data_IF_237900500183
#
_entry.id   IF_237900500183
#
_cell.length_a   1.000
_cell.length_b   1.000
_cell.length_c   1.000
_cell.angle_alpha   90.00
_cell.angle_beta   90.00
_cell.angle_gamma   90.00
#
_symmetry.space_group_name_H-M   'P 1'
#
loop_
_entity.id
_entity.type
_entity.pdbx_description
1 polymer ?
#
# COMPACT_ATOMS: atom_id res chain seq x y z
N UNK A 1 9.59 0.07 0.30
CA UNK A 1 10.33 0.09 -1.77
C UNK A 1 9.53 -0.84 -2.30
N UNK A 2 8.79 -2.16 -2.27
CA UNK A 2 7.85 -2.75 -2.85
C UNK A 2 6.33 -2.08 -2.38
N UNK A 3 6.12 -1.82 -1.25
CA UNK A 3 4.62 -1.41 -1.08
C UNK A 3 4.57 -0.37 -2.13
N UNK A 4 5.43 0.90 -2.75
CA UNK A 4 5.19 1.57 -3.06
C UNK A 4 4.81 1.56 -4.38
N UNK A 5 6.20 0.56 -5.28
CA UNK A 5 6.24 0.09 -6.38
C UNK A 5 4.86 -0.82 -6.71
N UNK A 6 3.78 -1.34 -5.66
CA UNK A 6 2.86 -2.35 -5.95
C UNK A 6 1.58 -1.41 -6.13
N UNK A 7 1.82 -0.47 -5.07
CA UNK A 7 0.33 0.59 -5.08
C UNK A 7 0.70 1.68 -6.40
N UNK A 8 1.74 1.68 -6.64
CA UNK A 8 1.85 2.35 -8.25
C UNK A 8 1.62 1.63 -9.86
N UNK A 9 2.13 0.55 -9.82
CA UNK A 9 1.47 -0.06 -10.80
C UNK A 9 0.21 -0.42 -10.99
N UNK A 10 -0.32 -0.82 -9.74
CA UNK A 10 -2.08 -1.07 -9.34
C UNK A 10 -2.39 0.17 -9.89
N UNK A 11 -2.28 1.28 -9.49
CA UNK A 11 -2.45 2.96 -9.55
C UNK A 11 -2.43 3.06 -10.86
N UNK A 12 -1.61 2.80 -11.75
CA UNK A 12 -1.31 2.66 -13.08
C UNK A 12 -1.94 1.95 -14.12
N UNK A 13 -2.48 0.72 -13.43
CA UNK A 13 -3.43 -0.16 -14.54
C UNK A 13 -4.71 0.06 -14.15
N UNK A 14 -5.32 1.06 -12.93
CA UNK A 14 -6.78 0.83 -12.83
C UNK A 14 -7.35 2.07 -13.36
N UNK A 15 -8.67 2.46 -13.36
CA UNK A 15 -9.57 3.36 -14.52
C UNK A 15 -9.68 4.37 -13.13
N UNK A 16 -9.46 5.55 -13.88
CA UNK A 16 -9.40 6.95 -12.52
C UNK A 16 -10.54 6.71 -11.45
N UNK A 17 -11.94 6.07 -11.80
CA UNK A 17 -12.89 5.89 -11.06
C UNK A 17 -12.55 4.85 -9.63
N UNK A 18 -11.79 4.30 -10.02
CA UNK A 18 -11.60 3.32 -8.87
C UNK A 18 -10.21 3.39 -8.09
N UNK A 19 -9.39 4.45 -8.35
CA UNK A 19 -7.99 4.74 -7.78
C UNK A 19 -8.13 4.75 -6.46
N UNK A 20 -9.04 5.67 -5.77
CA UNK A 20 -9.04 5.94 -4.53
C UNK A 20 -9.45 4.37 -3.58
N UNK A 21 -10.66 3.80 -4.08
CA UNK A 21 -10.68 2.26 -3.51
C UNK A 21 -9.35 1.44 -3.26
N UNK A 22 -8.51 1.46 -4.71
CA UNK A 22 -7.74 0.19 -4.30
C UNK A 22 -6.65 0.76 -3.27
N UNK A 23 -6.41 1.81 -3.20
CA UNK A 23 -5.37 2.11 -1.85
C UNK A 23 -6.07 2.65 -0.77
N UNK A 24 -7.41 2.44 -0.45
CA UNK A 24 -7.91 2.09 0.65
C UNK A 24 -7.86 1.10 0.43
N UNK A 25 -7.62 -0.11 -0.05
CA UNK A 25 -8.12 -1.21 0.56
C UNK A 25 -6.55 -1.69 0.54
N UNK A 26 -5.70 -1.17 -0.18
CA UNK A 26 -4.12 -1.72 -0.18
C UNK A 26 -4.02 -1.37 2.02
N UNK A 27 -4.26 -0.40 2.37
CA UNK A 27 -4.67 0.09 3.92
C UNK A 27 -4.67 -1.05 4.72
N UNK A 28 -6.06 -1.19 3.82
CA UNK A 28 -7.29 -2.21 5.00
C UNK A 28 -6.18 -3.50 5.64
N UNK A 29 -5.51 -3.76 4.25
CA UNK A 29 -4.96 -5.17 4.12
C UNK A 29 -3.60 -5.50 5.03
N UNK A 30 -3.02 -4.14 4.79
CA UNK A 30 -2.41 -3.66 6.38
C UNK A 30 -2.56 -3.46 7.48
N UNK A 31 -3.38 -2.87 7.68
CA UNK A 31 -4.33 -2.87 8.95
C UNK A 31 -4.24 -4.40 9.65
N UNK A 32 -5.54 -5.39 8.33
CA UNK A 32 -5.64 -6.86 9.19
C UNK A 32 -3.93 -7.59 9.31
N UNK A 33 -3.07 -7.12 8.72
CA UNK A 33 -1.84 -7.97 8.72
C UNK A 33 -1.38 -8.09 9.96
N UNK A 34 -1.68 -6.60 10.43
CA UNK A 34 -1.03 -6.14 12.01
C UNK A 34 -1.61 -6.58 13.44
N UNK A 35 -2.97 -6.79 13.03
CA UNK A 35 -3.95 -7.31 13.50
C UNK A 35 -3.86 -8.76 13.84
N UNK A 36 -2.89 -9.40 12.88
CA UNK A 36 -2.63 -10.67 12.68
C UNK A 36 -1.79 -10.84 13.41
N UNK A 37 -0.36 -10.54 13.34
CA UNK A 37 0.59 -10.38 13.63
C UNK A 37 0.53 -9.97 15.45
N UNK A 38 -0.34 -9.02 16.07
CA UNK A 38 -0.47 -8.96 17.27
C UNK A 38 -1.01 -10.00 17.79
N UNK A 39 -1.73 -10.54 16.80
CA UNK A 39 -2.66 -11.94 17.69
C UNK A 39 -1.73 -13.41 17.70
N UNK A 40 -1.06 -13.87 16.77
CA UNK A 40 -0.13 -14.16 16.43
C UNK A 40 1.25 -13.89 17.86
N UNK A 41 1.60 -12.97 17.92
CA UNK A 41 2.17 -12.40 18.66
C UNK A 41 2.09 -12.82 20.54
N UNK A 42 0.85 -13.23 20.88
CA UNK A 42 -0.01 -13.33 22.09
C UNK A 42 0.85 -14.79 22.78
N UNK A 43 1.38 -14.49 23.65
CA UNK A 43 1.87 -15.63 24.94
C UNK A 43 1.30 -17.10 24.61
N UNK A 44 0.44 -16.65 24.40
CA UNK A 44 -0.71 -18.37 24.11
C UNK A 44 -0.97 -18.97 23.03
N UNK A 45 -0.20 -18.53 21.97
CA UNK A 45 0.26 -18.48 20.70
C UNK A 45 1.27 -19.08 20.07
N UNK A 46 2.10 -18.07 19.70
CA UNK A 46 3.57 -18.05 19.33
C UNK A 46 4.68 -17.07 19.91
N UNK A 47 3.90 -16.62 21.08
CA UNK A 47 4.80 -15.24 21.64
C UNK A 47 5.20 -15.97 23.08
N UNK A 48 5.83 -17.05 22.76
CA UNK A 48 6.67 -17.92 23.66
C UNK A 48 8.20 -18.02 23.55
N UNK A 49 9.16 -18.36 24.50
CA UNK A 49 10.75 -18.24 23.84
C UNK A 49 11.33 -19.36 23.10
N UNK A 50 10.36 -20.38 22.71
CA UNK A 50 10.53 -21.44 22.29
C UNK A 50 10.19 -21.32 20.80
N UNK A 51 9.14 -20.81 20.55
CA UNK A 51 8.28 -20.94 19.58
C UNK A 51 7.86 -19.40 18.84
N UNK A 52 8.68 -17.93 18.87
CA UNK A 52 8.63 -16.62 18.03
C UNK A 52 9.16 -17.57 16.80
N UNK A 53 10.39 -18.46 16.37
CA UNK A 53 10.84 -18.90 15.17
C UNK A 53 9.30 -18.94 14.27
N UNK A 54 8.52 -19.78 14.39
CA UNK A 54 7.78 -19.91 13.64
C UNK A 54 6.68 -18.87 13.34
N UNK A 55 6.52 -17.64 13.38
CA UNK A 55 5.98 -16.71 13.39
C UNK A 55 6.86 -16.02 11.90
N UNK A 56 8.35 -16.26 12.13
CA UNK A 56 8.91 -16.19 10.88
C UNK A 56 8.85 -17.13 9.53
N UNK A 57 8.45 -18.15 10.00
CA UNK A 57 8.18 -19.45 9.08
C UNK A 57 7.36 -19.38 8.58
N UNK A 58 5.73 -18.19 9.44
CA UNK A 58 4.27 -18.46 9.04
C UNK A 58 4.57 -17.27 7.71
N UNK A 59 5.46 -16.13 7.95
CA UNK A 59 5.55 -14.95 7.42
C UNK A 59 6.02 -15.22 5.72
N UNK A 60 6.90 -16.55 5.41
CA UNK A 60 7.93 -16.48 4.48
C UNK A 60 6.93 -17.26 3.85
N UNK A 61 6.01 -17.64 4.01
CA UNK A 61 5.05 -18.79 3.70
C UNK A 61 4.21 -17.78 2.37
N UNK A 62 3.52 -16.52 2.63
CA UNK A 62 3.10 -16.15 2.07
C UNK A 62 3.81 -14.92 1.18
N UNK A 63 5.07 -14.98 1.32
CA UNK A 63 6.17 -14.42 0.51
C UNK A 63 6.75 -15.11 -0.71
N UNK A 64 6.75 -16.20 -0.23
CA UNK A 64 6.88 -17.30 -1.67
C UNK A 64 5.99 -17.29 -2.48
N UNK A 65 4.52 -17.52 -1.70
CA UNK A 65 3.72 -17.82 -2.34
C UNK A 65 3.79 -16.23 -3.66
N UNK A 66 3.50 -14.97 -3.09
CA UNK A 66 3.47 -14.23 -3.63
C UNK A 66 4.65 -13.60 -4.76
N UNK A 67 5.76 -14.30 -4.45
CA UNK A 67 6.96 -14.10 -5.17
C UNK A 67 6.65 -15.29 -6.78
N UNK A 68 6.14 -16.14 -6.30
CA UNK A 68 5.93 -17.69 -7.13
C UNK A 68 4.47 -17.02 -8.04
N UNK A 69 3.23 -16.61 -7.19
CA UNK A 69 2.52 -15.85 -8.11
C UNK A 69 2.71 -14.70 -8.84
N UNK A 70 3.19 -13.90 -8.56
CA UNK A 70 3.96 -12.86 -9.65
C UNK A 70 4.87 -13.06 -10.65
N UNK A 71 5.43 -13.95 -10.39
CA UNK A 71 6.30 -14.82 -11.85
C UNK A 71 5.59 -15.50 -12.55
N UNK A 72 4.73 -15.93 -11.97
CA UNK A 72 3.62 -16.91 -13.33
C UNK A 72 2.84 -16.05 -13.99
N UNK A 73 2.09 -15.25 -13.06
CA UNK A 73 0.76 -14.88 -13.44
C UNK A 73 1.18 -13.41 -13.99
N UNK A 74 2.06 -12.72 -13.54
CA UNK A 74 1.92 -11.02 -13.69
C UNK A 74 3.00 -11.04 -14.99
N UNK A 75 2.14 -10.53 -16.08
CA UNK A 75 3.15 -10.11 -17.08
C UNK A 75 4.03 -8.90 -16.98
N UNK A 76 4.99 -8.68 -17.39
CA UNK A 76 5.57 -7.16 -17.58
C UNK A 76 5.22 -6.13 -17.41
N UNK A 77 5.26 -5.07 -16.08
CA UNK A 77 4.51 -4.07 -16.53
C UNK A 77 4.16 -3.17 -17.58
N UNK A 78 3.56 -2.92 -18.31
CA UNK A 78 3.25 -2.47 -19.79
C UNK A 78 3.74 -1.11 -20.28
N UNK A 79 4.13 -0.21 -19.10
CA UNK A 79 4.86 0.98 -19.06
C UNK A 79 6.52 0.23 -19.43
N UNK A 80 6.82 -0.33 -18.98
CA UNK A 80 7.66 -0.82 -19.07
C UNK A 80 8.51 -1.23 -20.43
N UNK A 81 6.91 -2.48 -20.78
CA UNK A 81 6.93 -3.01 -22.28
C UNK A 81 6.71 -1.47 -23.29
N UNK A 82 6.02 -0.21 -23.14
CA UNK A 82 6.37 0.72 -23.99
C UNK A 82 7.19 1.65 -23.66
N UNK A 83 8.35 1.83 -22.62
CA UNK A 83 9.89 2.06 -22.58
C UNK A 83 10.35 1.62 -23.15
N UNK A 84 10.54 0.48 -23.47
CA UNK A 84 11.10 -0.51 -24.11
C UNK A 84 11.00 -0.53 -25.59
N UNK A 85 10.15 0.04 -26.20
CA UNK A 85 9.57 0.12 -27.63
C UNK A 85 8.77 -1.13 -28.27
N UNK A 86 8.44 -2.27 -27.07
CA UNK A 86 7.86 -3.55 -27.52
C UNK A 86 6.21 -3.06 -27.20
N UNK A 87 5.33 -2.66 -28.52
CA UNK A 87 4.43 -1.88 -28.38
C UNK A 87 3.16 -3.11 -28.52
N UNK A 88 3.88 -4.58 -29.16
CA UNK A 88 2.88 -5.73 -29.07
C UNK A 88 2.53 -6.54 -27.80
N UNK A 89 3.46 -6.13 -27.30
CA UNK A 89 3.34 -7.37 -25.63
C UNK A 89 3.04 -6.20 -24.89
N UNK A 90 3.18 -4.97 -25.09
CA UNK A 90 2.13 -4.14 -24.47
C UNK A 90 0.68 -4.34 -24.35
N UNK A 91 0.54 -4.40 -25.57
CA UNK A 91 -1.28 -4.19 -26.29
C UNK A 91 -1.60 -5.77 -25.21
N UNK A 92 -0.83 -7.34 -25.37
CA UNK A 92 -0.93 -8.15 -24.96
C UNK A 92 -1.40 -8.03 -23.24
N UNK A 93 -0.42 -7.54 -22.51
CA UNK A 93 -0.28 -7.01 -21.11
C UNK A 93 -1.79 -6.54 -20.51
N UNK A 94 -1.97 -5.70 -21.54
CA UNK A 94 -3.10 -4.52 -21.36
C UNK A 94 -4.26 -5.34 -21.50
N UNK A 95 -4.65 -5.97 -22.41
CA UNK A 95 -5.82 -7.06 -22.62
C UNK A 95 -5.80 -7.95 -21.74
N UNK A 96 -4.76 -8.48 -20.52
CA UNK A 96 -4.88 -9.45 -19.64
C UNK A 96 -5.46 -8.68 -18.45
N UNK A 97 -4.73 -7.35 -18.30
CA UNK A 97 -5.16 -6.37 -16.71
C UNK A 97 -6.92 -6.19 -17.44
N UNK A 98 -7.08 -4.88 -18.37
CA UNK A 98 -8.40 -4.54 -18.63
C UNK A 98 -9.34 -5.35 -19.34
N UNK A 99 -8.64 -6.40 -19.98
CA UNK A 99 -9.74 -7.28 -20.67
C UNK A 99 -10.35 -7.02 -22.25
N UNK A 100 -10.62 -7.75 -23.02
CA UNK A 100 -10.94 -7.07 -24.66
C UNK A 100 -11.78 -6.63 -24.72
N UNK A 101 -12.75 -6.04 -23.79
CA UNK A 101 -13.84 -4.49 -24.28
C UNK A 101 -13.74 -3.79 -23.92
N UNK A 102 -12.64 -3.62 -23.25
CA UNK A 102 -12.33 -2.24 -22.48
C UNK A 102 -11.14 -1.66 -23.83
N UNK A 103 -10.93 -0.06 -24.04
CA UNK A 103 -10.46 0.24 -25.33
C UNK A 103 -8.95 0.09 -24.94
N UNK A 104 -7.92 -0.06 -25.21
CA UNK A 104 -6.63 -0.67 -25.13
C UNK A 104 -6.17 0.09 -25.38
N UNK A 105 -6.55 0.84 -27.00
CA UNK A 105 -5.75 1.45 -27.80
C UNK A 105 -5.90 3.21 -26.99
N UNK A 106 -7.15 3.42 -26.48
CA UNK A 106 -7.20 4.63 -25.75
C UNK A 106 -6.42 4.98 -24.72
N UNK A 107 -6.33 3.75 -23.65
CA UNK A 107 -5.41 3.80 -22.61
C UNK A 107 -4.05 3.80 -23.04
N UNK A 108 -3.32 2.69 -24.13
CA UNK A 108 -2.12 2.67 -24.73
C UNK A 108 -1.40 3.85 -25.64
N UNK A 109 -2.50 5.27 -26.03
CA UNK A 109 -2.60 6.08 -26.88
C UNK A 109 -2.09 7.08 -25.00
N UNK A 110 -3.12 7.07 -24.52
CA UNK A 110 -3.02 8.28 -23.15
C UNK A 110 -1.54 7.21 -22.17
N UNK A 111 -1.05 6.25 -22.09
CA UNK A 111 0.24 5.90 -21.74
C UNK A 111 1.72 6.46 -22.45
N UNK A 112 1.00 6.43 -23.90
CA UNK A 112 1.75 6.72 -24.92
C UNK A 112 2.30 8.13 -24.37
N UNK A 113 1.43 9.30 -24.67
CA UNK A 113 1.52 10.43 -24.67
C UNK A 113 2.54 10.65 -22.93
N UNK A 114 1.76 10.17 -21.97
CA UNK A 114 2.44 10.60 -20.89
C UNK A 114 3.95 10.00 -20.96
N UNK A 115 4.17 9.20 -21.52
CA UNK A 115 5.38 8.21 -21.13
C UNK A 115 6.12 9.50 -22.27
N UNK A 116 5.85 9.93 -23.21
CA UNK A 116 6.83 10.94 -24.10
C UNK A 116 7.34 11.84 -23.67
N UNK A 117 6.72 12.44 -22.48
CA UNK A 117 6.82 13.90 -21.31
C UNK A 117 7.52 13.19 -20.38
N UNK A 118 7.83 12.19 -19.92
CA UNK A 118 8.53 11.30 -19.17
C UNK A 118 10.52 11.23 -19.83
N UNK A 119 10.84 12.57 -19.76
CA UNK A 119 12.37 12.80 -19.55
C UNK A 119 12.34 12.56 -18.33
N UNK A 120 13.69 11.84 -18.16
CA UNK A 120 13.98 11.56 -16.68
C UNK A 120 14.21 12.83 -16.18
N UNK A 121 13.63 13.06 -15.58
CA UNK A 121 13.15 14.65 -14.64
C UNK A 121 14.16 14.44 -13.47
N UNK A 122 15.59 14.69 -13.88
CA UNK A 122 16.34 14.56 -12.50
C UNK A 122 15.82 15.61 -11.21
N UNK A 123 16.00 14.83 -10.19
CA UNK A 123 15.86 15.87 -9.30
C UNK A 123 15.90 16.98 -9.05
N UNK A 124 16.97 17.59 -9.48
CA UNK A 124 17.15 18.87 -9.78
C UNK A 124 15.90 19.87 -10.68
N UNK A 125 15.20 19.16 -11.23
CA UNK A 125 14.31 19.57 -12.33
C UNK A 125 13.09 19.37 -11.52
N UNK A 126 12.75 18.76 -10.73
CA UNK A 126 11.75 18.38 -9.54
C UNK A 126 12.25 20.25 -8.54
N UNK A 127 12.83 20.10 -8.07
CA UNK A 127 12.94 21.27 -7.10
C UNK A 127 13.63 22.77 -7.43
N UNK A 128 13.62 22.50 -9.21
CA UNK A 128 13.22 23.46 -9.84
C UNK A 128 12.28 24.42 -9.98
N UNK A 129 10.87 23.51 -10.35
CA UNK A 129 9.31 23.67 -10.72
C UNK A 129 9.05 24.43 -9.20
N UNK A 130 8.03 25.88 -9.49
CA UNK A 130 8.07 25.67 -7.70
C UNK A 130 6.61 24.91 -8.04
N UNK A 131 5.81 24.39 -8.18
CA UNK A 131 4.32 23.93 -8.33
C UNK A 131 4.78 22.25 -8.00
N UNK A 132 6.04 21.45 -8.25
CA UNK A 132 6.49 20.59 -7.82
C UNK A 132 7.15 20.62 -6.36
N UNK A 133 7.62 21.22 -6.17
CA UNK A 133 8.80 21.45 -5.03
C UNK A 133 7.42 22.23 -3.69
N UNK A 134 6.37 23.12 -3.93
CA UNK A 134 4.99 22.54 -2.95
C UNK A 134 4.34 21.42 -3.04
N UNK A 135 4.22 20.49 -3.84
CA UNK A 135 3.62 19.35 -4.10
C UNK A 135 4.41 18.71 -3.19
N UNK A 136 5.98 18.65 -3.27
CA UNK A 136 6.65 17.67 -2.33
C UNK A 136 7.09 18.21 -1.19
N UNK A 137 7.10 19.25 -0.69
CA UNK A 137 7.07 20.28 0.73
C UNK A 137 5.43 19.74 1.27
N UNK A 138 5.02 19.93 1.15
CA UNK A 138 3.25 18.89 1.25
C UNK A 138 3.44 17.57 1.75
N UNK A 139 3.72 16.91 1.03
CA UNK A 139 4.33 15.21 0.52
C UNK A 139 5.35 15.23 2.00
N UNK A 140 5.75 15.84 2.36
CA UNK A 140 7.26 15.68 3.38
C UNK A 140 6.59 16.49 4.76
N UNK A 141 5.83 16.95 4.88
CA UNK A 141 5.41 16.96 6.15
C UNK A 141 4.28 16.81 6.12
N UNK A 142 3.36 16.09 5.58
CA UNK A 142 2.50 15.47 5.64
C UNK A 142 2.98 13.60 6.45
N UNK A 143 4.13 13.34 5.77
CA UNK A 143 4.83 12.39 6.34
C UNK A 143 5.18 12.38 7.21
N UNK A 144 6.11 13.45 7.49
CA UNK A 144 6.66 14.12 8.68
C UNK A 144 5.66 13.78 9.93
N UNK A 145 4.76 14.71 9.78
CA UNK A 145 3.60 14.39 10.32
C UNK A 145 2.80 13.42 11.49
N UNK A 146 3.06 12.37 10.11
CA UNK A 146 2.55 11.31 10.45
C UNK A 146 3.75 10.31 11.69
N UNK A 147 4.82 10.51 11.08
CA UNK A 147 5.83 9.86 11.30
C UNK A 147 6.58 10.19 12.79
N UNK A 148 5.71 11.76 12.88
CA UNK A 148 6.28 12.08 14.96
C UNK A 148 4.97 12.24 15.63
N UNK A 149 3.91 11.85 14.70
CA UNK A 149 2.69 11.01 15.72
C UNK A 149 3.18 9.71 16.71
N UNK A 150 4.59 9.03 16.58
CA UNK A 150 4.64 8.68 17.00
C UNK A 150 4.28 6.80 16.84
N UNK A 151 3.43 6.52 15.62
CA UNK A 151 2.67 5.42 15.54
C UNK A 151 3.44 4.62 15.27
N UNK A 152 4.78 4.37 14.88
CA UNK A 152 5.42 3.66 14.65
C UNK A 152 5.87 3.04 16.09
N UNK A 153 6.50 3.50 17.14
CA UNK A 153 6.37 3.28 18.22
C UNK A 153 5.77 2.62 19.04
N UNK A 154 3.97 3.03 19.15
CA UNK A 154 3.02 2.54 19.09
C UNK A 154 3.11 1.09 18.16
N UNK A 155 3.00 0.73 17.10
CA UNK A 155 3.01 -0.70 16.73
C UNK A 155 4.06 -1.54 17.16
N UNK A 156 5.52 -1.33 17.13
CA UNK A 156 6.18 -1.78 17.83
C UNK A 156 6.59 -2.07 19.37
N UNK A 157 6.29 -1.05 20.25
CA UNK A 157 6.44 -1.26 21.20
C UNK A 157 5.10 -1.64 22.30
N UNK A 158 4.01 -1.53 21.42
CA UNK A 158 2.48 -1.11 22.07
C UNK A 158 2.88 -2.18 23.67
N UNK A 159 2.57 -3.61 23.29
CA UNK A 159 2.45 -4.33 24.34
C UNK A 159 3.72 -3.90 25.61
N UNK A 160 4.92 -3.53 24.89
CA UNK A 160 6.00 -3.16 26.12
C UNK A 160 5.89 -1.88 27.18
N UNK A 161 5.29 -0.69 26.38
CA UNK A 161 4.46 0.44 26.68
C UNK A 161 3.29 -0.04 27.72
N UNK A 162 2.24 -0.48 27.56
CA UNK A 162 1.31 -1.35 28.09
C UNK A 162 1.91 -2.05 29.65
N UNK A 163 3.30 -2.65 29.38
CA UNK A 163 3.74 -3.34 30.92
C UNK A 163 4.06 -2.16 31.27
N UNK A 164 4.70 -1.43 31.27
CA UNK A 164 5.63 0.22 31.70
C UNK A 164 4.53 0.37 32.05
N UNK A 165 3.33 0.61 31.93
CA UNK A 165 1.96 1.35 32.99
C UNK A 165 1.08 0.50 33.51
N UNK A 166 2.09 -1.08 33.58
CA UNK A 166 1.75 -1.05 35.05
C UNK A 166 0.60 -2.80 34.55
N UNK A 167 0.27 -3.06 33.01
CA UNK A 167 -0.74 -3.98 32.98
C UNK A 167 0.62 -5.19 33.13
N UNK A 168 -0.36 -6.20 33.47
CA UNK A 168 0.21 -8.04 33.24
C UNK A 168 0.58 -8.39 31.64
N UNK A 169 1.44 -8.72 31.98
CA UNK A 169 1.97 -9.49 30.48
C UNK A 169 1.18 -9.84 29.45
N UNK A 170 -0.07 -10.95 30.14
CA UNK A 170 -1.25 -11.16 29.44
C UNK A 170 -2.17 -9.64 29.01
N UNK A 171 -3.02 -8.65 30.30
CA UNK A 171 -3.28 -7.96 29.52
C UNK A 171 -2.84 -6.89 28.58
N UNK A 172 -1.19 -6.62 28.84
CA UNK A 172 -0.59 -5.88 27.86
C UNK A 172 -0.95 -6.00 26.05
N UNK A 173 -0.81 -7.70 26.04
CA UNK A 173 -1.42 -8.11 24.65
C UNK A 173 -2.90 -8.27 24.16
N UNK A 174 -3.66 -8.58 25.38
CA UNK A 174 -5.25 -8.10 25.30
C UNK A 174 -5.21 -6.69 25.15
N UNK A 175 -4.66 -5.79 25.44
CA UNK A 175 -5.21 -4.67 25.23
C UNK A 175 -4.53 -3.96 23.77
N UNK A 176 -3.30 -4.39 23.27
CA UNK A 176 -2.56 -3.99 22.18
C UNK A 176 -3.67 -4.45 21.30
N UNK A 177 -4.05 -5.98 21.29
CA UNK A 177 -4.91 -6.53 20.53
C UNK A 177 -6.38 -5.10 20.00
N UNK A 178 -7.09 -4.83 21.28
CA UNK A 178 -8.13 -3.89 21.58
C UNK A 178 -7.47 -2.31 20.73
N UNK A 179 -6.32 -2.27 20.82
CA UNK A 179 -5.70 -1.08 20.33
C UNK A 179 -5.65 -1.22 18.56
N UNK A 180 -5.58 -2.64 17.90
CA UNK A 180 -5.57 -3.15 16.80
C UNK A 180 -6.62 -3.38 15.54
N UNK A 181 -7.50 -3.83 16.62
CA UNK A 181 -9.24 -3.58 16.38
C UNK A 181 -9.61 -2.19 16.11
N UNK A 182 -9.49 -1.53 16.91
CA UNK A 182 -9.80 0.43 16.96
C UNK A 182 -9.19 0.78 15.86
N UNK A 183 -8.03 0.45 15.60
CA UNK A 183 -7.28 0.76 14.18
C UNK A 183 -7.69 0.48 13.06
N UNK A 184 -8.46 -0.52 12.28
CA UNK A 184 -8.97 -1.24 11.64
C UNK A 184 -10.07 -0.63 11.59
N UNK A 185 -11.51 -0.38 12.81
CA UNK A 185 -12.36 0.26 12.54
C UNK A 185 -12.46 1.81 12.50
N UNK A 186 -11.34 2.65 12.57
CA UNK A 186 -11.10 3.99 11.96
C UNK A 186 -10.15 4.01 10.46
N UNK A 187 -9.67 3.05 10.09
CA UNK A 187 -9.21 2.87 8.79
C UNK A 187 -10.55 2.47 8.04
N UNK A 188 -11.72 2.11 8.59
CA UNK A 188 -12.94 1.43 7.39
C UNK A 188 -13.74 2.50 7.67
N UNK A 189 -14.10 2.98 8.85
CA UNK A 189 -14.59 5.11 8.85
C UNK A 189 -14.06 6.03 7.67
N UNK A 190 -12.46 5.92 7.96
CA UNK A 190 -11.76 6.80 7.19
C UNK A 190 -12.07 6.57 5.60
N UNK A 191 -12.38 5.44 5.17
CA UNK A 191 -12.30 4.58 4.09
C UNK A 191 -14.06 5.26 3.46
N UNK A 192 -14.77 4.88 4.54
CA UNK A 192 -16.47 5.92 4.26
C UNK A 192 -16.72 7.16 4.15
N UNK A 193 -15.71 7.57 4.84
CA UNK A 193 -15.59 9.43 5.13
C UNK A 193 -15.19 9.86 3.55
N UNK A 194 -14.01 8.78 3.08
CA UNK A 194 -13.53 9.92 1.78
C UNK A 194 -14.00 9.31 0.51
N UNK A 195 -14.72 8.32 0.74
CA UNK A 195 -15.79 7.46 -0.49
C UNK A 195 -17.00 8.82 -0.88
N UNK A 196 -17.50 9.38 0.52
CA UNK A 196 -18.57 10.02 0.75
C UNK A 196 -18.28 11.64 0.14
N UNK A 197 -17.21 11.98 0.32
CA UNK A 197 -16.34 13.40 0.48
C UNK A 197 -16.19 13.06 -1.22
N UNK A 198 -15.58 12.09 -1.75
CA UNK A 198 -15.51 11.88 -3.40
C UNK A 198 -16.64 12.10 -4.13
N UNK A 199 -17.74 11.22 -3.71
CA UNK A 199 -19.13 11.39 -4.25
C UNK A 199 -19.50 12.69 -4.57
N UNK A 200 -19.07 13.66 -3.18
CA UNK A 200 -20.17 15.08 -3.37
C UNK A 200 -19.32 16.03 -4.56
N UNK A 201 -17.40 15.66 -4.97
CA UNK A 201 -16.96 16.67 -6.03
C UNK A 201 -17.35 16.05 -7.31
N UNK A 202 -18.17 14.71 -7.52
CA UNK A 202 -18.77 14.48 -8.82
C UNK A 202 -20.16 15.16 -9.25
N UNK A 203 -20.59 15.57 -7.99
CA UNK A 203 -22.20 16.30 -8.29
C UNK A 203 -21.84 17.56 -8.56
N UNK A 204 -20.66 18.01 -7.79
CA UNK A 204 -20.80 19.82 -8.01
C UNK A 204 -19.69 20.37 -8.99
#
# INVERSE_FOLDING_TARGET
GLNISANTAIFILIPAKYRGLTNSLSGLIGNIAFLLAASLGTPFLLGTETNWQYIFYLEVFPCIVHILVNIFYFHDSPNYLLSTGKSVEAEASLKVFYGEKCGVKRVLEDLRANSSDVTEKSLRYILSDKSCVQALSLSVAVNFSVSFSGIVAISFFGTFLLQNVGFSAEGSTVANSVCSVASIVSALLAVLAIDKKCHYLEIA
#
